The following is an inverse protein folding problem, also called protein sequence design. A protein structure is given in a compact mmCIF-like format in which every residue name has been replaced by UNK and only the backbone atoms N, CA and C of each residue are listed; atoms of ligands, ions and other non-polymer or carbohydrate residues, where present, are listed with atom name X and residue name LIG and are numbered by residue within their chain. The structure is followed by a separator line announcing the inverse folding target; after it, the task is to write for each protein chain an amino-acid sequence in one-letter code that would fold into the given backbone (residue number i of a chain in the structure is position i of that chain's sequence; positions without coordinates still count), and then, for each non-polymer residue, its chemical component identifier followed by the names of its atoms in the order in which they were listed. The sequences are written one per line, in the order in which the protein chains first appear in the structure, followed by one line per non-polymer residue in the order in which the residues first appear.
data_IF_730950069354
#
_entry.id   IF_730950069354
#
_cell.length_a   1.000
_cell.length_b   1.000
_cell.length_c   1.000
_cell.angle_alpha   90.00
_cell.angle_beta   90.00
_cell.angle_gamma   90.00
#
_symmetry.space_group_name_H-M   'P 1'
#
loop_
_entity.id
_entity.type
_entity.pdbx_description
1 polymer ?
#
# COMPACT_ATOMS: atom_id res chain seq x y z
N UNK A 1 -6.05 -21.04 8.34
CA UNK A 1 -6.33 -20.05 7.66
C UNK A 1 -5.01 -19.31 6.74
N UNK A 2 -4.74 -19.53 5.13
CA UNK A 2 -3.54 -19.27 4.58
C UNK A 2 -3.42 -17.93 4.13
N UNK A 3 -2.58 -17.34 4.74
CA UNK A 3 -2.44 -15.71 4.68
C UNK A 3 -0.93 -15.33 3.56
N UNK A 4 -1.59 -14.56 2.60
CA UNK A 4 -0.47 -13.96 1.68
C UNK A 4 -0.25 -12.59 2.29
N UNK A 5 0.90 -11.75 1.93
CA UNK A 5 1.63 -11.06 3.06
C UNK A 5 2.51 -10.02 2.07
N UNK A 6 2.31 -8.71 1.98
CA UNK A 6 3.86 -7.62 1.92
C UNK A 6 4.59 -7.39 2.94
N UNK A 7 5.90 -7.80 3.18
CA UNK A 7 6.26 -6.88 4.78
C UNK A 7 6.48 -5.47 4.62
N UNK A 8 5.16 -4.82 4.38
CA UNK A 8 5.18 -3.14 4.64
C UNK A 8 4.53 -3.04 5.60
N UNK A 9 4.43 -1.71 6.05
CA UNK A 9 3.80 -1.01 6.91
C UNK A 9 2.22 -0.95 6.32
N UNK A 10 1.53 -0.90 5.22
CA UNK A 10 0.48 -0.74 5.16
C UNK A 10 0.02 -2.16 5.72
N UNK A 11 0.40 -3.34 5.96
CA UNK A 11 0.17 -4.81 6.35
C UNK A 11 -0.09 -4.52 8.23
N UNK A 12 0.49 -3.68 8.58
CA UNK A 12 0.75 -3.34 9.79
C UNK A 12 -0.53 -4.05 11.11
N UNK A 13 -1.40 -4.12 10.79
CA UNK A 13 -2.75 -5.28 11.42
C UNK A 13 -2.84 -6.35 11.62
N UNK A 14 -2.31 -6.81 10.02
CA UNK A 14 -1.94 -8.40 10.53
C UNK A 14 -0.75 -8.60 10.95
N UNK A 15 0.51 -8.03 11.28
CA UNK A 15 1.47 -8.22 11.99
C UNK A 15 0.98 -7.86 13.68
N UNK A 16 0.66 -7.05 14.07
CA UNK A 16 -0.01 -6.72 15.50
C UNK A 16 -0.57 -8.02 15.62
N UNK A 17 -1.92 -8.42 15.34
CA UNK A 17 -2.49 -9.45 15.33
C UNK A 17 -2.05 -10.79 15.53
N UNK A 18 -0.92 -11.04 15.07
CA UNK A 18 0.19 -12.04 14.68
C UNK A 18 0.81 -12.03 16.42
N UNK A 19 1.68 -11.14 16.37
CA UNK A 19 2.93 -10.67 17.49
C UNK A 19 2.27 -10.56 18.59
N UNK A 20 0.90 -10.16 18.82
CA UNK A 20 0.30 -9.76 20.27
C UNK A 20 -0.28 -11.69 20.48
N UNK A 21 -0.08 -12.76 19.67
CA UNK A 21 -1.01 -13.45 19.62
C UNK A 21 -2.59 -13.95 19.72
N UNK A 22 -3.59 -12.94 19.13
CA UNK A 22 -4.91 -12.72 19.60
C UNK A 22 -5.32 -13.69 18.03
N UNK A 23 -4.63 -14.28 17.29
CA UNK A 23 -5.28 -14.70 15.75
C UNK A 23 -5.32 -16.42 16.93
N UNK A 24 -4.10 -16.83 17.83
CA UNK A 24 -4.14 -18.18 18.42
C UNK A 24 -5.00 -17.90 19.48
N UNK A 25 -5.64 -16.85 20.11
CA UNK A 25 -6.34 -16.62 21.05
C UNK A 25 -7.69 -16.80 20.52
N UNK A 26 -8.04 -16.37 19.57
CA UNK A 26 -9.73 -16.37 18.93
C UNK A 26 -9.82 -17.75 18.28
N UNK A 27 -8.78 -18.61 18.45
CA UNK A 27 -9.07 -19.80 17.91
C UNK A 27 -8.49 -19.84 16.73
N UNK A 28 -8.10 -19.08 15.53
CA UNK A 28 -7.17 -18.48 14.67
C UNK A 28 -6.10 -19.10 14.44
N UNK A 29 -5.71 -20.42 13.59
CA UNK A 29 -4.43 -20.84 12.87
C UNK A 29 -4.10 -20.33 11.61
N UNK A 30 -3.08 -18.92 11.33
CA UNK A 30 -3.31 -18.32 10.70
C UNK A 30 -1.12 -18.44 9.99
N UNK A 31 -1.57 -19.24 8.90
CA UNK A 31 -0.37 -19.63 8.39
C UNK A 31 0.45 -18.70 7.18
N UNK A 32 1.03 -17.90 7.28
CA UNK A 32 1.53 -16.61 6.52
C UNK A 32 2.54 -16.78 5.81
N UNK A 33 2.35 -16.39 4.34
CA UNK A 33 3.49 -16.57 3.02
C UNK A 33 3.46 -15.02 2.96
N UNK A 34 4.74 -14.74 2.74
CA UNK A 34 5.37 -13.44 2.29
C UNK A 34 5.49 -13.05 0.93
N UNK A 35 5.29 -12.33 -0.14
CA UNK A 35 5.59 -11.94 -1.28
C UNK A 35 6.37 -10.25 -1.50
N UNK A 36 6.85 -10.30 -2.10
CA UNK A 36 7.68 -9.35 -2.45
C UNK A 36 6.89 -7.98 -3.00
N UNK A 37 5.53 -8.14 -3.91
CA UNK A 37 4.75 -7.35 -4.32
C UNK A 37 3.48 -7.86 -4.52
N UNK A 38 2.35 -7.00 -4.64
CA UNK A 38 0.91 -7.54 -5.28
C UNK A 38 1.16 -8.43 -6.46
N UNK A 39 1.71 -7.67 -7.42
CA UNK A 39 1.15 -8.91 -8.50
C UNK A 39 1.96 -9.97 -8.73
N UNK A 40 2.82 -10.33 -7.70
CA UNK A 40 3.50 -11.29 -7.44
C UNK A 40 2.68 -12.73 -6.73
N UNK A 41 1.76 -11.70 -5.78
CA UNK A 41 0.60 -12.28 -4.72
C UNK A 41 -0.55 -12.92 -5.31
N UNK A 42 -0.96 -11.73 -6.69
CA UNK A 42 -2.24 -12.50 -7.49
C UNK A 42 -2.10 -13.41 -7.89
N UNK A 43 -0.96 -13.70 -8.66
CA UNK A 43 -0.61 -15.10 -8.89
C UNK A 43 -1.17 -16.59 -8.41
N UNK A 44 -0.59 -15.97 -6.98
CA UNK A 44 -0.79 -17.44 -5.65
C UNK A 44 -2.04 -17.59 -5.60
N UNK A 45 -3.12 -16.15 -5.22
CA UNK A 45 -4.28 -16.09 -5.28
C UNK A 45 -5.15 -16.46 -6.24
N UNK A 46 -4.99 -16.74 -7.34
CA UNK A 46 -5.38 -17.20 -8.74
C UNK A 46 -5.29 -18.31 -8.44
N UNK A 47 -4.56 -18.91 -8.05
CA UNK A 47 -4.09 -20.35 -8.14
C UNK A 47 -4.63 -21.34 -7.22
N UNK A 48 -5.02 -20.28 -5.84
CA UNK A 48 -6.07 -21.13 -4.55
C UNK A 48 -4.91 -21.61 -3.69
N UNK A 49 -3.95 -21.17 -3.50
CA UNK A 49 -2.75 -21.24 -2.43
C UNK A 49 -3.46 -20.48 -1.78
N UNK A 50 -3.94 -19.80 -1.10
CA UNK A 50 -4.33 -19.17 -0.02
C UNK A 50 -5.77 -18.64 -0.06
N UNK A 51 -6.34 -18.43 1.10
CA UNK A 51 -7.70 -18.53 1.64
C UNK A 51 -8.05 -16.63 1.86
N UNK A 52 -7.19 -15.63 2.60
CA UNK A 52 -7.24 -14.87 2.43
C UNK A 52 -5.69 -13.90 1.82
N UNK A 53 -6.42 -12.44 1.88
CA UNK A 53 -4.66 -11.48 1.74
C UNK A 53 -4.96 -10.44 2.32
N UNK A 54 -3.69 -10.45 2.81
CA UNK A 54 -3.10 -8.43 2.77
C UNK A 54 -3.07 -7.84 1.85
N UNK A 55 -2.92 -7.34 0.98
CA UNK A 55 -3.04 -6.84 -0.35
C UNK A 55 -3.56 -5.37 -0.97
N UNK A 56 -2.43 -4.92 -1.66
CA UNK A 56 -2.98 -3.48 -2.42
C UNK A 56 -4.72 -3.70 -2.72
N UNK A 57 -5.64 -2.46 -2.74
CA UNK A 57 -6.49 -2.56 -3.68
C UNK A 57 -6.26 -2.59 -5.02
N UNK A 58 -5.17 -2.51 -5.30
CA UNK A 58 -5.36 -2.83 -6.92
C UNK A 58 -4.88 -4.15 -7.51
N UNK A 59 -3.79 -4.52 -6.71
CA UNK A 59 -4.17 -5.78 -7.44
C UNK A 59 -4.93 -6.77 -6.82
N UNK A 60 -5.98 -6.33 -5.51
CA UNK A 60 -7.08 -7.38 -5.85
C UNK A 60 -7.74 -7.34 -6.78
N UNK A 61 -8.25 -5.53 -6.95
CA UNK A 61 -8.91 -5.58 -8.74
C UNK A 61 -8.36 -6.32 -9.69
N UNK A 62 -7.07 -6.78 -10.30
CA UNK A 62 -6.37 -7.26 -10.88
C UNK A 62 -7.15 -8.64 -10.71
N UNK A 63 -7.15 -9.39 -9.52
CA UNK A 63 -7.56 -10.74 -9.17
C UNK A 63 -8.51 -11.01 -9.21
N UNK A 64 -9.59 -9.92 -9.05
CA UNK A 64 -11.53 -10.02 -9.18
C UNK A 64 -11.29 -9.60 -11.08
N UNK A 65 -10.61 -9.10 -11.57
CA UNK A 65 -10.70 -9.13 -13.30
C UNK A 65 -9.94 -10.08 -13.73
N UNK A 66 -9.20 -11.19 -13.27
CA UNK A 66 -8.72 -12.00 -13.64
C UNK A 66 -9.65 -13.47 -13.64
N UNK A 67 -10.93 -13.07 -12.86
CA UNK A 67 -12.36 -14.04 -12.51
C UNK A 67 -12.11 -14.71 -10.91
N UNK A 68 -11.33 -14.08 -10.57
CA UNK A 68 -11.27 -14.77 -9.11
C UNK A 68 -12.31 -13.88 -8.20
N UNK A 69 -13.36 -14.71 -7.09
CA UNK A 69 -14.17 -14.46 -6.68
C UNK A 69 -13.68 -14.42 -5.13
N UNK A 70 -12.98 -12.91 -5.16
CA UNK A 70 -12.37 -12.56 -3.65
C UNK A 70 -13.42 -11.14 -3.09
N UNK A 71 -13.49 -10.87 -1.62
CA UNK A 71 -14.07 -10.20 -1.41
C UNK A 71 -13.47 -8.71 -0.46
N UNK A 72 -12.98 -7.90 -0.32
CA UNK A 72 -12.40 -7.04 0.07
C UNK A 72 -13.44 -6.77 1.70
N UNK A 73 -13.18 -7.21 2.78
CA UNK A 73 -13.87 -7.35 4.20
C UNK A 73 -13.29 -6.39 5.14
N UNK A 74 -12.08 -5.70 4.88
CA UNK A 74 -11.93 -4.53 5.93
C UNK A 74 -10.30 -3.71 4.89
N UNK A 75 -10.64 -2.13 4.76
CA UNK A 75 -8.97 -1.47 4.95
C UNK A 75 -7.88 -1.55 5.77
N UNK A 76 -7.00 -1.41 5.53
CA UNK A 76 -5.94 -0.90 5.93
C UNK A 76 -5.72 0.46 6.04
N UNK A 77 -6.07 1.20 5.35
CA UNK A 77 -5.83 2.73 5.38
C UNK A 77 -6.11 3.62 3.79
N UNK A 78 -5.86 4.60 4.17
CA UNK A 78 -5.51 5.61 3.27
C UNK A 78 -4.41 6.28 3.36
N UNK A 79 -4.22 7.01 2.21
CA UNK A 79 -3.24 8.13 1.35
C UNK A 79 -1.60 7.18 1.52
N UNK A 80 -1.58 6.30 1.97
CA UNK A 80 -0.19 5.52 2.16
C UNK A 80 1.11 5.43 1.18
N UNK A 81 0.73 5.98 0.10
CA UNK A 81 1.55 6.08 -1.17
C UNK A 81 2.35 7.86 -1.04
N UNK A 82 3.09 7.86 -0.89
CA UNK A 82 3.74 9.10 -1.43
C UNK A 82 5.13 9.16 -2.25
N UNK A 83 5.38 10.26 -3.15
CA UNK A 83 6.40 10.58 -4.09
C UNK A 83 7.18 11.38 -2.96
N UNK A 84 8.47 10.86 -2.74
CA UNK A 84 9.91 10.87 -2.56
C UNK A 84 10.74 11.62 -3.55
N UNK A 85 12.04 12.54 -3.62
CA UNK A 85 12.72 13.15 -3.97
C UNK A 85 14.18 13.53 -3.24
N UNK A 86 14.95 12.72 -4.40
CA UNK A 86 16.68 13.02 -3.70
C UNK A 86 16.68 14.21 -3.82
N UNK A 87 18.32 14.89 -3.46
CA UNK A 87 18.38 16.31 -3.30
C UNK A 87 18.12 16.87 -4.46
N UNK A 88 18.66 16.36 -5.85
CA UNK A 88 18.50 17.41 -6.91
C UNK A 88 17.14 17.25 -7.14
N UNK A 89 16.33 16.56 -7.03
CA UNK A 89 15.40 16.26 -7.68
C UNK A 89 13.99 17.49 -6.84
N UNK A 90 14.52 17.37 -5.53
CA UNK A 90 13.62 17.92 -4.08
C UNK A 90 14.16 19.41 -4.47
N UNK A 91 15.49 19.53 -5.03
CA UNK A 91 15.74 20.99 -5.11
C UNK A 91 14.84 22.05 -6.34
N UNK A 92 15.22 21.30 -7.36
CA UNK A 92 14.20 21.56 -8.55
C UNK A 92 12.67 21.92 -8.41
N UNK A 93 11.81 20.60 -7.35
CA UNK A 93 10.61 21.04 -6.54
C UNK A 93 10.51 22.02 -5.84
N UNK A 94 11.32 22.33 -5.18
CA UNK A 94 11.75 23.37 -4.02
C UNK A 94 11.74 24.96 -4.98
N UNK A 95 12.07 25.25 -6.06
CA UNK A 95 12.29 26.42 -7.29
C UNK A 95 11.44 26.28 -7.95
N UNK A 96 10.61 25.23 -8.51
CA UNK A 96 9.98 25.63 -9.75
C UNK A 96 8.05 26.00 -8.91
N UNK A 97 7.03 26.74 -10.32
CA UNK A 97 6.29 26.85 -10.06
C UNK A 97 4.87 25.88 -9.89
N UNK A 98 5.43 24.74 -10.37
CA UNK A 98 4.28 23.79 -10.44
C UNK A 98 5.61 22.25 -10.43
N UNK A 99 4.84 20.84 -9.99
CA UNK A 99 5.26 19.69 -10.13
C UNK A 99 5.82 19.57 -12.08
N UNK A 100 5.39 20.28 -12.81
CA UNK A 100 5.37 19.81 -14.41
C UNK A 100 6.81 20.80 -14.65
N UNK A 101 6.74 22.25 -13.88
CA UNK A 101 7.84 22.53 -14.10
C UNK A 101 9.08 22.13 -13.81
N UNK A 102 8.81 21.56 -12.02
CA UNK A 102 10.15 20.81 -11.84
C UNK A 102 10.63 20.03 -12.60
N UNK A 103 9.83 19.01 -12.89
CA UNK A 103 10.92 17.46 -13.71
C UNK A 103 10.77 18.13 -14.76
N UNK A 104 10.14 19.23 -15.43
CA UNK A 104 11.01 19.97 -17.05
C UNK A 104 12.39 20.61 -16.68
N UNK A 105 12.43 21.22 -15.85
CA UNK A 105 13.60 21.78 -15.35
C UNK A 105 14.69 20.72 -15.02
N UNK A 106 14.28 19.84 -14.40
CA UNK A 106 15.57 18.26 -13.40
C UNK A 106 15.89 18.21 -15.34
N UNK A 107 14.92 17.69 -16.21
CA UNK A 107 15.65 17.26 -17.46
C UNK A 107 16.53 18.06 -17.81
N UNK A 108 16.37 19.08 -18.06
CA UNK A 108 17.40 20.47 -18.71
C UNK A 108 18.42 19.98 -17.75
N UNK A 109 18.21 20.09 -16.68
CA UNK A 109 20.03 20.70 -15.77
C UNK A 109 20.68 19.29 -15.60
N UNK A 110 19.75 18.07 -15.54
CA UNK A 110 20.45 16.52 -15.84
C UNK A 110 20.56 15.90 -17.47
N UNK A 111 20.44 16.82 -18.22
CA UNK A 111 20.35 16.43 -19.62
C UNK A 111 19.50 14.80 -20.05
N UNK A 112 18.48 14.63 -19.12
CA UNK A 112 17.89 12.99 -19.43
C UNK A 112 16.12 13.36 -18.16
N UNK A 113 15.51 12.06 -18.10
CA UNK A 113 14.16 12.21 -17.99
C UNK A 113 14.81 12.08 -16.33
N UNK A 114 14.02 12.20 -15.43
CA UNK A 114 13.82 12.29 -14.05
C UNK A 114 13.57 10.90 -14.23
N UNK A 115 14.34 9.71 -13.52
CA UNK A 115 14.03 8.40 -12.95
C UNK A 115 13.08 8.44 -11.86
N UNK A 116 12.15 7.58 -11.59
CA UNK A 116 11.01 7.36 -10.41
C UNK A 116 10.79 5.90 -10.58
N UNK A 117 11.72 5.53 -9.24
CA UNK A 117 11.19 3.63 -9.03
C UNK A 117 10.03 3.88 -8.16
N UNK A 118 9.37 2.63 -8.57
CA UNK A 118 7.54 2.11 -8.00
C UNK A 118 7.49 0.70 -8.20
N UNK A 119 6.61 0.21 -6.97
CA UNK A 119 6.77 -1.47 -7.51
C UNK A 119 5.73 -1.30 -8.42
N UNK A 120 5.85 -2.88 -9.02
CA UNK A 120 5.80 -3.10 -10.06
C UNK A 120 3.95 -3.00 -11.04
N UNK A 121 3.89 -2.40 -12.31
CA UNK A 121 2.38 -2.31 -12.94
C UNK A 121 1.28 -3.41 -12.02
N UNK A 122 0.32 -2.25 -12.07
CA UNK A 122 -1.01 -2.85 -11.32
C UNK A 122 -0.74 -3.04 -9.79
N UNK A 123 0.43 -2.61 -8.78
CA UNK A 123 0.43 -1.93 -7.90
C UNK A 123 -0.41 -0.58 -7.72
N UNK A 124 -0.48 -0.46 -6.04
CA UNK A 124 -1.69 0.92 -5.84
C UNK A 124 0.05 1.97 -5.86
N UNK A 125 1.00 1.52 -5.69
CA UNK A 125 2.13 2.57 -6.00
C UNK A 125 2.27 3.04 -7.15
N UNK A 126 2.35 2.48 -7.97
CA UNK A 126 2.42 2.48 -9.67
C UNK A 126 1.04 3.28 -10.32
N UNK A 127 0.32 2.61 -10.25
CA UNK A 127 -0.99 3.50 -10.37
C UNK A 127 -1.38 4.72 -10.01
N UNK A 128 -1.19 5.28 -8.49
CA UNK A 128 -1.12 6.88 -8.18
C UNK A 128 0.03 7.05 -8.29
N UNK A 129 0.89 6.67 -8.87
CA UNK A 129 2.08 7.67 -9.38
C UNK A 129 1.64 7.96 -10.73
N UNK A 130 1.30 7.45 -11.39
CA UNK A 130 0.61 7.50 -13.14
C UNK A 130 -0.61 8.09 -12.80
N UNK A 131 -1.32 8.39 -12.31
CA UNK A 131 -2.30 9.48 -11.78
C UNK A 131 -2.16 10.59 -11.57
N UNK A 132 -1.17 10.52 -10.87
CA UNK A 132 -0.47 11.83 -10.16
C UNK A 132 0.17 12.11 -11.23
N UNK A 133 1.13 12.03 -12.09
CA UNK A 133 1.74 12.49 -13.06
C UNK A 133 1.62 12.95 -14.20
N UNK A 134 -0.46 12.38 -14.79
CA UNK A 134 -1.04 12.89 -15.78
C UNK A 134 -2.02 13.75 -15.38
N UNK A 135 -3.05 13.44 -14.29
CA UNK A 135 -4.25 13.65 -14.27
C UNK A 135 -3.97 15.46 -13.00
N UNK A 136 -2.72 15.38 -12.39
CA UNK A 136 -2.38 16.10 -11.51
C UNK A 136 -1.56 17.18 -11.80
N UNK A 137 -0.70 16.23 -11.73
CA UNK A 137 0.58 17.16 -11.73
C UNK A 137 0.77 17.79 -13.32
N UNK A 138 0.58 16.89 -14.35
CA UNK A 138 0.34 17.18 -15.58
C UNK A 138 1.90 17.33 -16.42
N UNK A 139 2.73 16.36 -16.24
CA UNK A 139 4.16 16.34 -16.29
C UNK A 139 4.35 15.50 -17.93
N UNK A 140 5.23 15.80 -18.39
CA UNK A 140 5.45 15.81 -19.76
C UNK A 140 5.81 14.37 -19.74
N UNK A 141 5.62 12.81 -20.30
CA UNK A 141 5.96 12.02 -20.44
C UNK A 141 7.81 12.20 -20.61
N UNK A 142 8.21 12.77 -21.46
CA UNK A 142 9.66 13.07 -21.85
C UNK A 142 10.68 13.53 -21.04
N UNK A 143 9.38 14.10 -19.80
CA UNK A 143 10.44 14.12 -18.41
C UNK A 143 10.55 13.24 -17.47
N UNK A 144 9.64 12.14 -17.58
CA UNK A 144 10.07 10.88 -16.33
C UNK A 144 10.08 10.07 -16.56
N UNK A 145 10.60 9.02 -16.32
CA UNK A 145 11.07 7.80 -16.49
C UNK A 145 10.24 6.73 -15.07
N UNK A 146 9.40 6.37 -15.66
CA UNK A 146 8.80 5.65 -14.18
C UNK A 146 9.81 3.92 -14.37
N UNK A 147 10.14 3.61 -13.52
CA UNK A 147 10.66 2.37 -12.82
C UNK A 147 10.50 1.29 -11.86
N UNK A 148 9.54 0.14 -12.75
CA UNK A 148 8.53 -0.72 -11.65
C UNK A 148 9.78 -1.23 -11.23
N UNK A 149 9.83 -2.03 -10.02
CA UNK A 149 10.48 -2.63 -9.72
C UNK A 149 10.11 -3.44 -7.68
N UNK A 150 10.83 -4.46 -7.47
CA UNK A 150 9.92 -5.31 -6.61
C UNK A 150 10.28 -4.30 -5.42
N UNK A 151 9.87 -4.16 -3.97
CA UNK A 151 9.92 -3.27 -2.97
C UNK A 151 10.82 -3.51 -2.36
N UNK A 152 12.02 -4.25 -2.33
CA UNK A 152 13.31 -4.67 -1.98
C UNK A 152 13.93 -3.58 -2.16
N UNK A 153 14.30 -3.39 -3.54
CA UNK A 153 14.76 -2.75 -4.73
C UNK A 153 14.79 -1.29 -4.59
N UNK A 154 13.18 -0.54 -4.34
CA UNK A 154 12.82 0.71 -4.27
C UNK A 154 13.83 1.51 -3.77
N UNK A 155 14.03 1.19 -2.04
CA UNK A 155 14.89 1.72 -1.26
C UNK A 155 16.23 1.81 -1.71
N UNK A 156 16.87 0.95 -1.66
CA UNK A 156 18.39 0.92 -2.68
C UNK A 156 18.49 1.51 -3.74
N UNK A 157 18.17 1.76 -4.77
CA UNK A 157 17.71 2.40 -5.44
C UNK A 157 17.97 3.98 -5.59
N UNK A 158 17.04 4.47 -4.48
CA UNK A 158 17.07 5.84 -4.59
C UNK A 158 18.51 6.19 -3.50
N UNK A 159 18.67 5.34 -2.41
CA UNK A 159 19.89 5.39 -1.66
C UNK A 159 21.15 5.32 -2.42
N UNK A 160 21.22 4.68 -3.72
CA UNK A 160 22.09 4.68 -3.94
C UNK A 160 22.78 5.63 -5.30
N UNK A 161 21.13 6.58 -5.43
CA UNK A 161 21.17 7.44 -6.78
C UNK A 161 21.19 7.24 -8.37
N UNK A 162 20.91 5.68 -7.95
CA UNK A 162 20.16 4.74 -8.87
C UNK A 162 18.90 5.80 -9.89
N UNK A 163 18.43 6.15 -9.17
CA UNK A 163 17.11 7.09 -9.33
C UNK A 163 16.93 7.96 -8.70
N UNK A 164 16.19 8.95 -8.91
CA UNK A 164 16.05 10.61 -8.43
C UNK A 164 14.92 10.71 -7.78
N UNK A 165 14.08 9.45 -7.17
CA UNK A 165 12.62 9.76 -7.08
C UNK A 165 12.31 8.43 -6.67
N UNK A 166 11.35 8.01 -5.59
CA UNK A 166 10.57 7.29 -5.58
C UNK A 166 9.30 7.05 -5.22
N UNK A 167 8.07 6.85 -5.62
CA UNK A 167 6.73 6.26 -5.58
C UNK A 167 6.79 5.05 -4.60
N UNK A 168 6.67 5.34 -2.89
CA UNK A 168 6.58 4.36 -2.13
C UNK A 168 6.30 4.10 -0.85
N UNK A 169 5.97 3.55 0.18
CA UNK A 169 5.25 3.09 1.49
C UNK A 169 6.10 3.16 2.64
N UNK A 170 5.52 3.55 3.71
CA UNK A 170 6.64 3.32 4.97
C UNK A 170 6.84 1.49 5.01
N UNK A 171 7.94 0.98 5.33
CA UNK A 171 9.13 2.17 5.94
C UNK A 171 9.68 2.66 4.92
N UNK A 172 9.72 2.81 3.89
CA UNK A 172 10.81 2.98 3.14
C UNK A 172 11.00 4.52 3.34
N UNK A 173 9.84 5.45 3.32
CA UNK A 173 9.67 6.74 2.93
C UNK A 173 10.44 7.46 4.28
N UNK A 174 10.64 7.12 5.50
CA UNK A 174 11.63 7.20 6.59
C UNK A 174 12.33 7.07 6.68
N UNK A 175 12.80 5.67 6.09
CA UNK A 175 14.03 5.03 5.92
C UNK A 175 15.15 6.54 5.07
N UNK A 176 14.56 6.09 4.09
CA UNK A 176 14.90 7.26 2.98
C UNK A 176 15.18 8.72 3.76
N UNK A 177 14.24 9.40 4.01
CA UNK A 177 14.45 10.88 4.90
C UNK A 177 15.44 11.42 6.28
N UNK A 178 16.25 9.65 6.90
CA UNK A 178 16.75 9.54 7.82
C UNK A 178 18.01 9.43 6.78
N UNK A 179 18.25 8.44 6.11
CA UNK A 179 19.85 8.47 5.28
C UNK A 179 19.91 9.62 4.32
N UNK A 180 19.01 9.92 3.78
CA UNK A 180 19.10 11.11 2.80
C UNK A 180 18.71 12.29 3.25
N UNK A 181 19.61 13.35 4.10
CA UNK A 181 19.21 14.50 4.55
C UNK A 181 18.18 15.49 3.60
N UNK A 182 18.65 15.79 2.46
CA UNK A 182 18.27 16.49 1.48
C UNK A 182 16.94 15.93 0.89
N UNK A 183 16.81 14.51 0.72
CA UNK A 183 15.55 13.81 0.44
C UNK A 183 14.06 14.44 0.97
N UNK A 184 13.27 14.98 0.11
CA UNK A 184 11.94 15.63 0.21
C UNK A 184 10.38 14.72 -0.54
N UNK A 185 9.67 14.87 0.50
CA UNK A 185 8.16 13.98 0.14
C UNK A 185 7.88 15.66 -1.13
N UNK A 186 7.83 14.85 -1.92
CA UNK A 186 7.51 16.00 -2.91
C UNK A 186 6.14 15.58 -3.06
N UNK A 187 5.05 14.78 -2.80
CA UNK A 187 3.87 14.87 -2.88
C UNK A 187 3.43 13.80 -2.05
N UNK A 188 2.15 14.34 -1.10
CA UNK A 188 1.53 12.83 -0.16
C UNK A 188 0.71 12.17 -0.81
N UNK A 189 0.21 11.16 -0.69
CA UNK A 189 -1.15 10.21 -0.54
C UNK A 189 -2.16 11.25 -1.33
N UNK A 190 -2.52 12.00 -0.25
CA UNK A 190 -4.03 12.72 -0.64
C UNK A 190 -3.94 13.76 -1.43
N UNK A 191 -2.85 14.39 -1.84
CA UNK A 191 -2.44 15.10 -3.20
C UNK A 191 -2.08 14.12 -4.26
N UNK A 192 -1.50 13.19 -4.64
CA UNK A 192 -1.35 12.04 -5.52
C UNK A 192 -3.01 11.57 -6.00
N UNK A 193 -3.37 11.39 -5.11
CA UNK A 193 -4.85 10.58 -5.34
C UNK A 193 -5.81 10.84 -4.14
N UNK A 194 -6.67 11.91 -4.38
CA UNK A 194 -7.71 12.11 -2.83
C UNK A 194 -8.92 11.06 -2.50
N UNK A 195 -8.42 11.01 -1.06
CA UNK A 195 -9.15 9.41 -0.58
C UNK A 195 -7.91 8.25 -0.95
N UNK A 196 -7.02 8.13 -1.52
CA UNK A 196 -6.16 7.05 -1.99
C UNK A 196 -6.47 6.21 -0.97
N UNK A 197 -7.35 4.52 -1.80
CA UNK A 197 -7.18 3.73 -1.09
C UNK A 197 -5.93 3.09 -1.31
N UNK A 198 -5.87 2.52 0.02
CA UNK A 198 -4.61 1.66 0.25
C UNK A 198 -4.27 -0.04 0.22
N UNK A 199 -3.83 -0.59 0.73
CA UNK A 199 -3.89 -1.92 1.15
C UNK A 199 -5.08 -2.46 2.17
N UNK A 200 -6.15 -3.44 1.60
CA UNK A 200 -7.20 -4.28 2.11
C UNK A 200 -6.68 -5.38 2.84
N UNK A 201 -7.64 -6.24 3.44
CA UNK A 201 -8.00 -7.55 3.93
C UNK A 201 -8.98 -8.08 2.74
N UNK A 202 -8.31 -9.01 2.12
CA UNK A 202 -9.34 -9.47 0.89
C UNK A 202 -9.19 -10.92 1.24
N UNK A 203 -10.62 -11.82 1.09
CA UNK A 203 -10.90 -12.89 1.49
C UNK A 203 -11.88 -13.68 0.11
N UNK A 204 -11.19 -14.96 0.43
CA UNK A 204 -12.08 -15.83 -1.25
C UNK A 204 -13.35 -15.89 -0.73
N UNK A 205 -14.16 -15.71 -1.42
CA UNK A 205 -15.78 -15.93 -1.97
C UNK A 205 -16.03 -17.22 -1.48
N UNK A 206 -15.14 -18.74 -1.94
CA UNK A 206 -15.49 -20.05 -1.00
C UNK A 206 -15.03 -20.03 0.51
N UNK A 207 -14.21 -19.41 1.17
CA UNK A 207 -13.74 -19.41 2.40
C UNK A 207 -14.55 -18.71 3.14
N UNK A 208 -15.32 -17.81 2.81
CA UNK A 208 -16.53 -16.69 3.45
C UNK A 208 -17.53 -17.75 3.61
N UNK A 209 -17.80 -18.62 3.00
CA UNK A 209 -18.85 -19.40 2.53
C UNK A 209 -18.98 -20.69 3.43
N UNK A 210 -17.57 -20.99 3.44
CA UNK A 210 -17.32 -21.98 4.14
C UNK A 210 -16.53 -22.01 5.75
N UNK A 211 -16.20 -20.85 6.39
CA UNK A 211 -15.69 -20.29 7.24
C UNK A 211 -16.28 -18.94 8.11
N UNK A 212 -17.55 -18.58 7.91
CA UNK A 212 -17.67 -16.93 7.85
C UNK A 212 -17.25 -16.82 9.35
N UNK A 213 -17.61 -17.67 10.34
CA UNK A 213 -16.78 -17.04 11.68
C UNK A 213 -15.83 -16.61 11.81
N UNK A 214 -15.07 -17.30 11.25
CA UNK A 214 -13.28 -17.05 10.87
C UNK A 214 -13.16 -16.06 10.40
N UNK A 215 -13.39 -15.49 9.39
CA UNK A 215 -13.67 -14.07 8.32
C UNK A 215 -14.05 -13.17 9.71
N UNK A 216 -15.21 -13.31 10.28
CA UNK A 216 -15.74 -12.85 11.21
C UNK A 216 -14.76 -12.10 12.24
N UNK A 217 -14.05 -13.03 12.88
CA UNK A 217 -13.02 -12.93 13.92
C UNK A 217 -11.66 -12.35 13.54
N UNK A 218 -11.48 -12.76 12.90
CA UNK A 218 -9.84 -12.22 11.81
C UNK A 218 -10.25 -10.53 11.59
N UNK A 219 -11.69 -10.22 11.00
CA UNK A 219 -12.34 -8.65 10.80
C UNK A 219 -12.17 -8.25 12.38
N UNK A 220 -12.47 -8.20 13.08
CA UNK A 220 -12.67 -7.98 14.52
C UNK A 220 -11.27 -7.99 15.15
N UNK A 221 -10.27 -8.64 15.12
CA UNK A 221 -9.05 -8.58 15.06
C UNK A 221 -8.24 -7.07 14.69
N UNK A 222 -8.82 -7.24 13.51
CA UNK A 222 -8.09 -6.34 11.90
C UNK A 222 -8.76 -5.15 12.84
N UNK A 223 -9.18 -4.25 13.46
CA UNK A 223 -10.39 -3.36 13.72
C UNK A 223 -9.10 -2.84 15.28
N UNK A 224 -9.29 -4.10 15.91
CA UNK A 224 -8.56 -4.29 17.02
C UNK A 224 -7.25 -3.69 17.07
N UNK A 225 -6.43 -4.41 15.83
CA UNK A 225 -4.88 -3.91 15.66
C UNK A 225 -5.22 -2.51 15.08
N UNK A 226 -5.85 -1.92 14.42
CA UNK A 226 -6.44 -0.76 14.19
C UNK A 226 -6.26 0.22 14.66
N UNK A 227 -7.08 0.35 15.94
CA UNK A 227 -7.13 0.86 17.28
C UNK A 227 -5.64 0.50 17.97
N UNK A 228 -4.81 -0.12 18.05
CA UNK A 228 -3.71 -0.11 18.60
C UNK A 228 -3.18 0.32 17.90
N UNK A 229 -2.36 0.26 16.79
CA UNK A 229 -1.79 1.04 16.24
C UNK A 229 -1.77 2.76 16.44
N UNK A 230 -3.41 2.95 16.41
CA UNK A 230 -3.54 4.43 16.89
C UNK A 230 -3.49 4.69 17.97
N UNK A 231 -3.69 4.51 19.24
CA UNK A 231 -3.56 4.40 20.46
C UNK A 231 -2.68 4.19 20.78
N UNK A 232 -1.23 3.45 20.43
CA UNK A 232 -0.15 2.75 21.51
C UNK A 232 0.73 2.50 20.28
N UNK A 233 1.02 3.37 19.25
CA UNK A 233 2.06 3.27 18.16
C UNK A 233 3.29 2.45 18.47
N UNK A 234 3.53 2.91 19.83
CA UNK A 234 5.15 2.24 20.40
C UNK A 234 5.02 0.77 20.62
N UNK A 235 3.65 -0.02 20.79
CA UNK A 235 3.74 -0.79 21.50
C UNK A 235 2.95 -1.82 19.57
N UNK A 236 2.83 -1.05 18.95
CA UNK A 236 2.27 -1.72 17.72
C UNK A 236 3.95 -1.75 17.36
N UNK A 237 4.68 -0.79 17.13
CA UNK A 237 6.13 -0.54 16.28
C UNK A 237 6.77 -1.58 17.16
N UNK A 238 6.66 -2.56 18.47
CA UNK A 238 7.81 -3.74 18.76
C UNK A 238 6.70 -5.03 18.05
N UNK A 239 5.97 -5.30 17.37
CA UNK A 239 4.95 -6.08 17.45
C UNK A 239 5.43 -6.42 15.72
N UNK A 240 5.33 -5.05 15.02
CA UNK A 240 5.56 -4.56 13.51
C UNK A 240 7.05 -5.10 13.24
N UNK A 241 7.56 -4.91 14.50
CA UNK A 241 9.68 -4.98 14.40
C UNK A 241 9.78 -6.32 14.20
N UNK A 242 9.38 -7.17 14.46
CA UNK A 242 9.41 -8.94 14.86
C UNK A 242 9.31 -9.38 13.74
N UNK A 243 8.27 -8.91 12.12
CA UNK A 243 7.99 -9.34 11.33
C UNK A 243 8.68 -8.51 10.06
N UNK A 244 8.97 -7.02 10.24
CA UNK A 244 9.34 -5.83 9.04
C UNK A 244 11.10 -6.41 9.60
N UNK A 245 11.71 -6.37 8.65
CA UNK A 245 13.40 -6.62 8.66
C UNK A 245 13.80 -7.72 9.94
N UNK A 246 12.97 -8.54 10.17
CA UNK A 246 13.36 -9.84 11.30
C UNK A 246 14.28 -9.21 12.27
N UNK A 247 13.13 -7.90 12.47
CA UNK A 247 14.51 -7.78 14.24
C UNK A 247 15.53 -6.68 14.05
N UNK A 248 15.86 -6.84 12.73
CA UNK A 248 16.78 -5.54 12.10
C UNK A 248 16.67 -3.81 11.96
N UNK A 249 15.44 -3.83 11.80
CA UNK A 249 14.53 -2.61 11.86
C UNK A 249 14.44 -1.62 13.43
N UNK A 250 15.32 -0.38 13.74
CA UNK A 250 15.32 -0.34 14.77
C UNK A 250 13.89 0.87 15.29
N UNK A 251 13.25 -0.20 16.76
CA UNK A 251 12.37 0.02 17.10
C UNK A 251 11.68 1.44 16.78
N UNK A 252 12.73 2.34 16.99
CA UNK A 252 12.60 4.06 17.02
C UNK A 252 11.97 4.51 15.54
N UNK A 253 12.79 3.93 14.54
CA UNK A 253 12.50 4.07 13.06
C UNK A 253 11.19 3.60 12.92
N UNK A 254 10.89 2.65 13.20
CA UNK A 254 9.53 1.93 13.11
C UNK A 254 8.48 2.76 13.60
N UNK A 255 8.99 3.22 15.15
CA UNK A 255 7.91 3.83 15.50
C UNK A 255 7.41 5.71 14.58
N UNK A 256 8.42 6.23 14.24
CA UNK A 256 8.39 7.05 13.46
C UNK A 256 7.89 7.20 11.74
N UNK A 257 7.52 6.07 11.44
CA UNK A 257 7.13 5.89 10.10
C UNK A 257 5.40 4.83 10.19
N UNK A 258 5.18 4.78 11.62
CA UNK A 258 3.83 4.02 12.05
C UNK A 258 3.48 5.95 12.48
N UNK A 259 4.12 6.61 12.64
CA UNK A 259 3.62 7.35 13.01
C UNK A 259 3.44 9.06 11.84
N UNK A 260 3.74 8.71 10.94
CA UNK A 260 4.47 9.50 9.92
C UNK A 260 2.82 9.95 8.83
N UNK A 261 2.59 11.02 8.33
CA UNK A 261 1.71 11.27 7.49
C UNK A 261 1.27 10.31 6.30
N UNK A 262 2.19 9.54 5.76
CA UNK A 262 2.42 8.16 4.71
C UNK A 262 1.32 7.48 5.12
N UNK A 263 1.15 7.05 6.72
CA UNK A 263 0.58 5.67 7.65
C UNK A 263 -0.78 6.58 8.16
N UNK A 264 -2.00 6.42 7.56
CA UNK A 264 -3.16 6.46 7.66
C UNK A 264 -4.25 5.44 8.03
N UNK A 265 -4.05 4.25 9.10
CA UNK A 265 -4.70 3.19 9.49
C UNK A 265 -6.21 3.36 9.37
N UNK A 266 -6.73 2.76 8.97
CA UNK A 266 -8.52 2.57 8.60
C UNK A 266 -8.79 0.89 8.44
N UNK A 267 -9.65 0.76 9.40
CA UNK A 267 -10.25 -0.45 9.33
C UNK A 267 -11.54 -0.77 8.40
N UNK A 268 -11.86 0.42 8.30
CA UNK A 268 -13.70 0.68 7.66
C UNK A 268 -13.73 0.35 6.20
N UNK A 269 -13.90 -0.36 5.74
CA UNK A 269 -14.65 -0.49 4.30
C UNK A 269 -14.82 0.63 3.57
N UNK A 270 -15.60 1.12 3.82
CA UNK A 270 -16.44 2.18 3.74
C UNK A 270 -15.70 3.64 3.29
N UNK A 271 -14.87 3.96 4.02
CA UNK A 271 -14.17 4.44 4.17
C UNK A 271 -13.25 5.04 2.08
N UNK A 272 -12.88 3.91 1.72
CA UNK A 272 -12.19 3.28 0.51
C UNK A 272 -12.82 3.07 -0.76
N UNK A 273 -14.23 3.02 -0.55
CA UNK A 273 -15.42 2.55 -1.48
C UNK A 273 -15.16 3.29 -3.08
N UNK A 274 -15.71 5.31 -2.67
CA UNK A 274 -15.49 6.04 -3.82
C UNK A 274 -14.10 6.43 -4.67
N UNK A 275 -13.09 5.83 -3.76
CA UNK A 275 -12.23 6.39 -4.21
C UNK A 275 -10.99 5.01 -5.06
N UNK A 276 -11.93 3.60 -4.78
CA UNK A 276 -12.29 2.66 -4.89
C UNK A 276 -12.11 2.74 -6.71
N UNK A 277 -13.56 3.09 -6.54
CA UNK A 277 -14.50 3.12 -7.78
C UNK A 277 -13.43 4.33 -8.73
N UNK A 278 -12.99 5.01 -8.69
CA UNK A 278 -12.31 6.26 -9.18
C UNK A 278 -10.92 5.62 -9.86
N UNK A 279 -10.21 5.01 -8.99
CA UNK A 279 -8.75 4.08 -8.91
C UNK A 279 -9.18 2.82 -10.11
N UNK A 280 -10.17 1.93 -9.75
CA UNK A 280 -10.13 0.87 -10.73
C UNK A 280 -10.85 1.64 -12.78
N UNK A 281 -11.62 2.68 -12.26
CA UNK A 281 -11.94 3.42 -13.84
C UNK A 281 -10.36 3.80 -14.18
N UNK A 282 -9.61 4.23 -13.77
CA UNK A 282 -7.94 4.79 -14.31
C UNK A 282 -7.25 3.83 -14.20
N UNK A 283 -7.03 2.71 -13.39
CA UNK A 283 -6.10 1.43 -14.03
C UNK A 283 -6.99 0.84 -14.99
N UNK A 284 -8.20 0.32 -14.86
CA UNK A 284 -9.02 0.16 -16.12
C UNK A 284 -7.88 1.13 -18.08
N UNK A 285 -7.95 2.17 -17.53
CA UNK A 285 -7.98 3.32 -18.71
C UNK A 285 -6.30 2.89 -19.15
N UNK A 286 -5.36 2.78 -18.00
CA UNK A 286 -3.78 2.36 -18.18
C UNK A 286 -3.69 0.90 -18.81
N UNK A 287 -4.37 0.26 -19.24
CA UNK A 287 -4.66 -1.39 -19.43
C UNK A 287 -4.39 -2.15 -18.30
N UNK A 288 -4.32 -1.69 -17.10
CA UNK A 288 -4.01 -2.32 -15.99
C UNK A 288 -5.21 -3.36 -15.38
N UNK A 289 -6.14 -3.69 -15.57
CA UNK A 289 -7.08 -4.67 -15.76
C UNK A 289 -7.55 -5.54 -16.99
N UNK A 290 -7.36 -6.59 -16.89
CA UNK A 290 -8.32 -7.39 -18.02
C UNK A 290 -10.30 -7.42 -18.52
N UNK A 291 -10.18 -6.57 -17.46
CA UNK A 291 -12.08 -6.32 -17.68
C UNK A 291 -12.07 -5.55 -16.79
N UNK A 292 -13.39 -4.54 -16.62
CA UNK A 292 -13.87 -3.59 -15.61
C UNK A 292 -14.27 -4.70 -14.17
N UNK A 293 -13.99 -3.97 -12.93
CA UNK A 293 -14.36 -4.48 -12.03
C UNK A 293 -15.32 -3.87 -11.52
N UNK A 294 -16.43 -4.87 -11.31
CA UNK A 294 -17.75 -4.16 -9.96
C UNK A 294 -17.08 -4.38 -8.84
N UNK A 295 -16.61 -2.56 -8.23
CA UNK A 295 -16.24 -2.47 -6.98
C UNK A 295 -17.42 -2.83 -5.70
N UNK A 296 -18.83 -2.49 -6.13
CA UNK A 296 -19.62 -2.83 -5.38
C UNK A 296 -19.77 -4.55 -5.36
N UNK A 297 -19.60 -5.42 -5.93
CA UNK A 297 -19.53 -6.76 -5.88
C UNK A 297 -18.26 -6.80 -5.34
N UNK A 298 -16.93 -6.39 -5.36
CA UNK A 298 -15.94 -6.50 -4.83
C UNK A 298 -16.05 -6.43 -3.42
N UNK A 299 -16.55 -5.84 -2.69
CA UNK A 299 -16.33 -5.34 -1.41
C UNK A 299 -17.49 -6.32 -0.51
N UNK A 300 -17.58 -6.45 0.74
CA UNK A 300 -18.25 -7.07 1.32
C UNK A 300 -18.13 -6.09 3.05
N UNK A 301 -18.76 -5.58 3.08
CA UNK A 301 -19.14 -4.60 4.44
C UNK A 301 -19.62 -5.69 5.41
N UNK A 302 -20.02 -6.08 5.31
CA UNK A 302 -21.16 -6.69 6.22
C UNK A 302 -20.53 -7.54 7.71
N UNK A 303 -19.13 -7.64 7.48
CA UNK A 303 -18.13 -8.24 8.62
C UNK A 303 -17.53 -6.96 9.21
N UNK A 304 -17.74 -5.51 8.47
CA UNK A 304 -17.17 -4.48 9.67
C UNK A 304 -18.58 -4.04 10.30
N UNK A 305 -19.59 -4.06 9.55
CA UNK A 305 -20.98 -3.44 10.03
C UNK A 305 -21.23 -3.99 11.32
N UNK A 306 -21.03 -5.82 11.68
CA UNK A 306 -21.59 -6.69 12.45
C UNK A 306 -20.63 -6.00 13.78
N UNK A 307 -18.97 -6.17 13.38
CA UNK A 307 -18.40 -6.24 14.30
C UNK A 307 -18.65 -4.98 15.17
N UNK A 308 -18.65 -3.33 14.37
CA UNK A 308 -18.88 -2.35 15.21
C UNK A 308 -20.37 -2.01 15.67
N UNK A 309 -21.32 -2.87 15.28
CA UNK A 309 -23.01 -2.97 15.74
C UNK A 309 -22.95 -3.49 16.81
N UNK A 310 -21.96 -4.34 17.42
CA UNK A 310 -21.93 -5.07 18.37
C UNK A 310 -21.16 -4.84 19.66
N UNK A 311 -20.33 -3.03 19.37
CA UNK A 311 -19.67 -2.22 20.92
C UNK A 311 -20.52 -1.03 21.18
#
# INVERSE_FOLDING_TARGET
MRVGYIPILPMAQLFVIQEEGWAAQAGLDLQLTRFSSGPAMVQALVSGTFEAAYVGIGPAMVARAAGLDLKVVAANGINQVALIGGAALAATFAAAPSPAAAFAQFRRDAGRPARVATLPTGSVPNTVLAHYLREVAHVAEADVQVLGVGEDRVQGMLLSGAVDGASALEPILTIIGQRLPDARVLAGGGVMFPGQPGAVLAVRQSFIAAARPAVQALVELHIRATALILGDPARAATSVGAVIGQGLVEPDLLLRALTSPAMSPVADPHAILDATRKLEAFQADLGGLTKRVDVDALFDTSFYDAAVAGR
#
